data_IF_453292241769
#
_entry.id   IF_453292241769
#
_cell.length_a   1.000
_cell.length_b   1.000
_cell.length_c   1.000
_cell.angle_alpha   90.00
_cell.angle_beta   90.00
_cell.angle_gamma   90.00
#
_symmetry.space_group_name_H-M   'P 1'
#
loop_
_entity.id
_entity.type
_entity.pdbx_description
1 polymer ?
#
# COMPACT_ATOMS: atom_id res chain seq x y z
N UNK A 1 9.14 -8.46 -0.73
CA UNK A 1 7.61 -8.33 0.35
C UNK A 1 6.62 -8.99 -0.35
N UNK A 2 5.44 -9.66 0.07
CA UNK A 2 5.03 -10.29 -0.52
C UNK A 2 3.54 -9.70 -0.79
N UNK A 3 3.16 -8.59 -0.12
CA UNK A 3 2.41 -7.72 -0.76
C UNK A 3 2.56 -6.20 -0.59
N UNK A 4 2.14 -5.40 -1.55
CA UNK A 4 2.01 -3.80 -1.22
C UNK A 4 0.94 -2.96 -1.68
N UNK A 5 0.52 -2.36 -0.23
CA UNK A 5 -0.79 -1.61 -0.68
C UNK A 5 -0.62 -0.33 -0.84
N UNK A 6 -0.67 0.26 -1.49
CA UNK A 6 -0.40 1.86 -2.06
C UNK A 6 -1.26 2.63 -2.41
N UNK A 7 -1.49 3.74 -1.82
CA UNK A 7 -2.87 4.53 -1.01
C UNK A 7 -2.20 5.86 -2.86
N UNK A 8 -2.59 5.32 -3.93
CA UNK A 8 -2.69 5.99 -5.36
C UNK A 8 -3.63 6.51 -5.62
N UNK A 9 -4.66 7.87 -5.69
CA UNK A 9 -5.48 8.38 -6.13
C UNK A 9 -5.93 8.44 -7.73
N UNK A 10 -4.57 7.89 -8.45
CA UNK A 10 -4.70 7.73 -9.68
C UNK A 10 -4.37 7.37 -9.81
N UNK A 11 -4.87 6.20 -11.29
CA UNK A 11 -4.06 5.25 -11.47
C UNK A 11 -2.45 4.76 -11.96
N UNK A 12 -1.74 6.31 -13.36
CA UNK A 12 -0.53 6.33 -12.97
C UNK A 12 0.33 6.68 -12.40
N UNK A 13 -0.10 7.36 -10.93
CA UNK A 13 0.41 6.95 -9.87
C UNK A 13 1.12 5.75 -8.87
N UNK A 14 -0.12 4.72 -9.10
CA UNK A 14 0.34 3.36 -8.77
C UNK A 14 1.71 2.98 -9.66
N UNK A 15 2.03 3.15 -10.85
CA UNK A 15 3.08 2.97 -11.58
C UNK A 15 4.56 3.61 -11.09
N UNK A 16 4.43 4.90 -10.83
CA UNK A 16 5.85 5.78 -10.35
C UNK A 16 6.30 5.21 -9.01
N UNK A 17 4.71 5.08 -8.20
CA UNK A 17 5.13 4.59 -6.78
C UNK A 17 5.67 3.31 -6.85
N UNK A 18 5.08 1.88 -7.67
CA UNK A 18 5.66 0.61 -7.98
C UNK A 18 7.32 0.75 -8.45
N UNK A 19 7.81 1.45 -9.20
CA UNK A 19 9.32 1.93 -9.92
C UNK A 19 9.86 2.68 -7.98
N UNK A 20 9.64 3.71 -8.05
CA UNK A 20 9.71 4.21 -6.81
C UNK A 20 10.16 3.44 -5.57
N UNK A 21 9.49 2.87 -5.35
CA UNK A 21 9.52 1.51 -4.18
C UNK A 21 10.46 0.15 -4.39
N UNK A 22 10.66 0.32 -5.85
CA UNK A 22 11.52 -1.13 -6.03
C UNK A 22 10.34 -2.58 -5.94
N UNK A 23 9.65 -2.55 -6.52
CA UNK A 23 8.31 -3.45 -6.13
C UNK A 23 8.32 -4.12 -7.16
N UNK A 24 8.70 -5.56 -7.17
CA UNK A 24 8.65 -6.81 -8.41
C UNK A 24 7.74 -7.21 -8.44
N UNK A 25 7.65 -8.37 -9.82
CA UNK A 25 6.04 -8.47 -10.45
C UNK A 25 5.70 -9.50 -9.49
N UNK A 26 6.71 -10.47 -8.84
CA UNK A 26 6.32 -10.94 -7.70
C UNK A 26 5.41 -10.54 -6.52
N UNK A 27 5.48 -9.10 -6.52
CA UNK A 27 4.77 -8.49 -5.28
C UNK A 27 2.91 -8.30 -6.05
N UNK A 28 2.44 -8.76 -4.88
CA UNK A 28 0.76 -8.48 -4.82
C UNK A 28 0.52 -7.00 -4.72
N UNK A 29 0.13 -6.17 -5.63
CA UNK A 29 -0.38 -5.27 -5.30
C UNK A 29 -1.53 -4.76 -5.64
N UNK A 30 -2.10 -3.61 -4.43
CA UNK A 30 -3.62 -3.51 -3.79
C UNK A 30 -4.35 -4.29 -3.76
N UNK A 31 -4.32 -5.78 -3.29
CA UNK A 31 -5.36 -6.30 -3.80
C UNK A 31 -6.61 -6.30 -2.90
N UNK A 32 -6.40 -5.31 -2.01
CA UNK A 32 -7.98 -4.71 -1.67
C UNK A 32 -8.85 -3.67 -2.44
N UNK A 33 -8.13 -3.78 -3.69
CA UNK A 33 -8.55 -2.81 -4.77
C UNK A 33 -7.64 -1.59 -4.99
N UNK A 34 -7.63 -1.03 -3.72
CA UNK A 34 -6.08 0.60 -3.47
C UNK A 34 -7.45 1.74 -3.35
N UNK A 35 -6.35 2.75 -3.54
CA UNK A 35 -7.70 4.27 -3.84
C UNK A 35 -8.54 4.17 -4.61
N UNK A 36 -8.47 3.33 -5.66
CA UNK A 36 -9.59 3.14 -7.05
C UNK A 36 -11.03 2.70 -6.39
N UNK A 37 -10.82 1.96 -5.30
CA UNK A 37 -12.17 1.26 -5.40
C UNK A 37 -12.64 1.95 -4.26
N UNK A 38 -11.91 2.61 -2.88
CA UNK A 38 -12.51 3.38 -1.84
C UNK A 38 -11.22 4.34 -1.87
N UNK A 39 -11.38 5.73 -1.46
CA UNK A 39 -10.51 6.70 -1.33
C UNK A 39 -11.62 7.79 0.02
N UNK A 40 -11.28 7.24 1.17
CA UNK A 40 -12.10 8.18 2.10
C UNK A 40 -11.36 9.13 2.44
N UNK A 41 -11.59 10.58 2.51
CA UNK A 41 -10.79 11.62 3.24
C UNK A 41 -9.91 11.37 4.48
N UNK A 42 -9.07 11.57 4.03
CA UNK A 42 -7.67 11.55 5.46
C UNK A 42 -7.45 9.95 6.00
N UNK A 43 -8.35 8.66 6.06
CA UNK A 43 -8.28 7.35 6.28
C UNK A 43 -7.99 7.07 5.32
N UNK A 44 -7.94 7.24 4.04
CA UNK A 44 -7.39 6.17 2.59
C UNK A 44 -6.02 5.57 3.18
N UNK A 45 -5.04 6.06 4.07
CA UNK A 45 -3.20 5.48 4.17
C UNK A 45 -3.67 4.67 5.22
N UNK A 46 -3.86 5.04 6.21
CA UNK A 46 -4.42 4.49 6.97
C UNK A 46 -5.49 2.75 6.63
N UNK A 47 -6.29 2.72 6.32
CA UNK A 47 -6.73 1.54 5.33
C UNK A 47 -6.42 0.93 4.57
N UNK A 48 -4.37 0.89 3.93
CA UNK A 48 -3.87 0.83 3.19
C UNK A 48 -2.54 -0.41 4.53
N UNK A 49 -3.17 0.73 5.72
CA UNK A 49 -1.95 -0.10 6.61
C UNK A 49 -2.39 -1.27 7.32
N UNK A 50 -4.05 -0.96 7.36
CA UNK A 50 -4.84 -2.01 8.45
C UNK A 50 -4.99 -3.06 7.12
N UNK A 51 -4.76 -3.27 6.10
CA UNK A 51 -4.70 -4.37 4.57
C UNK A 51 -3.72 -5.19 4.74
N UNK A 52 -2.39 -4.66 5.04
CA UNK A 52 -1.26 -5.01 5.00
C UNK A 52 -1.26 -5.93 6.41
N UNK A 53 -1.27 -5.19 7.68
CA UNK A 53 -1.76 -5.91 8.96
C UNK A 53 -2.99 -7.25 8.31
N UNK A 54 -4.25 -6.72 8.22
CA UNK A 54 -4.94 -7.80 7.84
C UNK A 54 -4.40 -9.03 7.46
N UNK A 55 -4.17 -8.63 6.24
CA UNK A 55 -3.54 -10.29 5.57
C UNK A 55 -2.40 -10.81 6.06
N UNK A 56 -1.41 -10.28 6.77
CA UNK A 56 -0.25 -10.92 7.48
C UNK A 56 -0.72 -11.49 8.78
N UNK A 57 -1.54 -10.68 9.87
CA UNK A 57 -2.76 -11.47 10.67
C UNK A 57 -3.45 -13.00 10.07
N UNK A 58 -3.65 -13.15 9.15
CA UNK A 58 -4.42 -13.84 8.83
C UNK A 58 -3.11 -15.14 8.04
N UNK A 59 -2.15 -14.85 8.41
CA UNK A 59 -1.03 -15.89 7.33
C UNK A 59 -1.00 -15.62 5.77
N UNK A 60 -1.64 -14.81 5.40
CA UNK A 60 -1.56 -14.53 3.94
C UNK A 60 -0.19 -14.18 3.14
N UNK A 61 0.37 -13.80 4.38
CA UNK A 61 1.73 -12.45 3.54
C UNK A 61 2.14 -12.73 5.15
N UNK A 62 3.99 -12.98 4.76
CA UNK A 62 4.84 -12.92 5.86
C UNK A 62 5.20 -11.51 5.80
N UNK A 63 5.43 -10.25 5.07
CA UNK A 63 5.80 -9.09 4.97
C UNK A 63 4.93 -8.39 3.92
N UNK A 64 4.92 -7.05 4.39
CA UNK A 64 3.81 -6.20 3.51
C UNK A 64 4.57 -4.74 3.80
N UNK A 65 4.04 -3.97 2.79
CA UNK A 65 4.79 -2.71 2.55
C UNK A 65 2.85 -1.81 2.91
N UNK A 66 2.83 -0.58 2.99
CA UNK A 66 1.53 0.07 3.10
C UNK A 66 2.26 1.78 2.84
N UNK A 67 1.56 1.98 1.63
CA UNK A 67 1.47 3.51 1.97
C UNK A 67 0.56 4.54 2.22
N UNK A 68 1.02 5.45 2.50
CA UNK A 68 0.23 6.84 3.08
C UNK A 68 0.42 8.37 1.64
N UNK A 69 -0.37 8.82 1.43
CA UNK A 69 -0.20 10.16 0.45
C UNK A 69 -0.91 11.01 1.23
N UNK A 70 -0.41 12.58 1.01
CA UNK A 70 -0.83 13.70 0.81
C UNK A 70 -0.35 14.82 0.17
N UNK A 71 -1.19 15.93 -0.23
CA UNK A 71 -1.15 17.21 -0.62
C UNK A 71 -0.81 16.94 -2.29
N UNK A 72 -0.52 17.47 -3.43
CA UNK A 72 -0.92 17.93 -4.40
C UNK A 72 0.67 17.10 -5.06
N UNK A 73 0.54 16.34 -6.31
CA UNK A 73 2.07 15.85 -6.61
C UNK A 73 2.78 15.28 -5.31
N UNK A 74 2.45 13.98 -4.97
CA UNK A 74 2.54 13.37 -3.80
C UNK A 74 3.97 14.35 -2.62
N UNK A 75 3.17 15.10 -2.63
CA UNK A 75 4.05 16.25 -1.65
C UNK A 75 4.77 15.32 -0.20
N UNK A 76 3.83 14.65 0.09
CA UNK A 76 4.10 14.06 1.63
C UNK A 76 3.69 12.28 1.24
N UNK A 77 4.74 11.58 1.80
CA UNK A 77 4.62 10.10 1.68
C UNK A 77 4.67 9.21 2.85
N UNK A 78 4.41 8.49 3.65
CA UNK A 78 4.83 7.87 4.39
C UNK A 78 4.91 6.37 3.74
N UNK A 79 5.98 5.66 4.41
CA UNK A 79 5.73 4.01 3.35
C UNK A 79 6.07 3.29 5.23
N UNK A 80 5.59 2.51 5.28
CA UNK A 80 5.08 1.66 6.68
C UNK A 80 5.78 0.10 6.12
N UNK A 81 6.37 -0.12 6.46
CA UNK A 81 6.65 -2.14 6.48
C UNK A 81 6.24 -2.65 7.65
N UNK A 82 5.45 -3.27 7.19
CA UNK A 82 4.83 -4.41 8.31
C UNK A 82 5.38 -6.05 8.01
N UNK A 83 5.77 -6.95 9.13
CA UNK A 83 6.29 -8.05 9.45
C UNK A 83 5.81 -8.71 11.11
N UNK A 84 5.50 -9.65 10.25
CA UNK A 84 5.04 -10.95 11.38
C UNK A 84 5.85 -11.48 12.04
N UNK A 85 5.67 -11.43 13.21
CA UNK A 85 6.97 -12.57 13.91
C UNK A 85 6.27 -14.09 14.31
N UNK A 86 6.81 -15.09 13.74
CA UNK A 86 6.62 -16.50 14.21
C UNK A 86 6.52 -17.02 15.68
#
# INVERSE_FOLDING_TARGET
>A
VDVAEIHAPFTHQELILREAMGLGDDVAINPSGGALAANPMMTAGLIRVGEVFKRISSGEASRGVAHATSGPCLQQNLVCVLEGEN
#
